data_IF_493742438498
#
_entry.id   IF_493742438498
#
_cell.length_a   1.000
_cell.length_b   1.000
_cell.length_c   1.000
_cell.angle_alpha   90.00
_cell.angle_beta   90.00
_cell.angle_gamma   90.00
#
_symmetry.space_group_name_H-M   'P 1'
#
loop_
_entity.id
_entity.type
_entity.pdbx_description
1 polymer ?
#
# COMPACT_ATOMS: atom_id res chain seq x y z
N UNK A 1 -14.18 8.49 -11.28
CA UNK A 1 -13.24 7.16 -11.53
C UNK A 1 -13.28 6.11 -12.33
N UNK A 2 -12.41 5.11 -12.32
CA UNK A 2 -12.25 4.24 -13.23
C UNK A 2 -13.98 3.49 -13.11
N UNK A 3 -13.65 2.55 -11.51
CA UNK A 3 -15.16 1.89 -10.85
C UNK A 3 -16.93 2.65 -11.92
N UNK A 4 -16.62 3.61 -11.34
CA UNK A 4 -17.38 4.76 -12.33
C UNK A 4 -17.70 4.70 -14.03
N UNK A 5 -16.91 4.72 -13.99
CA UNK A 5 -16.57 4.16 -15.99
C UNK A 5 -16.95 2.87 -16.32
N UNK A 6 -16.50 1.83 -15.76
CA UNK A 6 -16.72 0.75 -15.93
C UNK A 6 -18.05 0.46 -15.57
N UNK A 7 -18.97 0.74 -14.58
CA UNK A 7 -20.13 0.98 -14.45
C UNK A 7 -21.03 1.14 -15.48
N UNK A 8 -20.87 1.97 -16.47
CA UNK A 8 -21.44 2.36 -17.10
C UNK A 8 -20.75 2.00 -18.82
N UNK A 9 -20.09 1.66 -18.73
CA UNK A 9 -19.33 1.07 -20.51
C UNK A 9 -19.04 -0.26 -20.39
N UNK A 10 -18.80 -0.87 -19.16
CA UNK A 10 -18.31 -2.27 -18.92
C UNK A 10 -19.03 -2.75 -17.57
N UNK A 11 -19.95 -2.90 -17.83
CA UNK A 11 -20.94 -3.41 -16.39
C UNK A 11 -20.39 -4.76 -16.40
N UNK A 12 -20.50 -5.88 -17.03
CA UNK A 12 -19.66 -6.87 -16.83
C UNK A 12 -18.38 -6.88 -15.93
N UNK A 13 -17.04 -6.56 -16.28
CA UNK A 13 -16.06 -6.24 -15.93
C UNK A 13 -16.49 -5.83 -14.61
N UNK A 14 -17.19 -4.37 -14.18
CA UNK A 14 -17.35 -3.93 -13.28
C UNK A 14 -18.08 -5.01 -11.95
N UNK A 15 -19.28 -5.78 -12.55
CA UNK A 15 -19.29 -6.61 -11.27
C UNK A 15 -18.55 -8.11 -11.12
N UNK A 16 -17.67 -8.15 -12.11
CA UNK A 16 -16.61 -8.92 -11.34
C UNK A 16 -15.68 -8.71 -10.50
N UNK A 17 -15.33 -7.39 -10.90
CA UNK A 17 -14.79 -6.65 -9.91
C UNK A 17 -15.17 -7.03 -8.57
N UNK A 18 -16.35 -6.82 -8.19
CA UNK A 18 -17.18 -6.80 -7.21
C UNK A 18 -17.70 -7.84 -6.48
N UNK A 19 -17.66 -9.35 -7.36
CA UNK A 19 -17.70 -10.70 -7.09
C UNK A 19 -16.47 -10.80 -6.45
N UNK A 20 -15.15 -10.91 -7.48
CA UNK A 20 -13.75 -11.19 -6.72
C UNK A 20 -13.37 -10.22 -5.31
N UNK A 21 -13.92 -8.74 -5.04
CA UNK A 21 -13.48 -8.55 -3.74
C UNK A 21 -14.45 -9.21 -2.89
N UNK A 22 -15.53 -9.96 -2.99
CA UNK A 22 -16.25 -10.57 -2.23
C UNK A 22 -16.17 -11.76 -2.04
N UNK A 23 -15.59 -12.45 -2.73
CA UNK A 23 -14.66 -13.99 -2.98
C UNK A 23 -13.55 -13.89 -2.12
N UNK A 24 -12.65 -12.39 -2.00
CA UNK A 24 -11.67 -12.52 -1.05
C UNK A 24 -12.30 -11.97 -0.01
N UNK A 25 -13.46 -11.51 0.34
CA UNK A 25 -13.95 -11.49 1.82
C UNK A 25 -14.13 -12.47 2.52
N UNK A 26 -15.03 -13.60 1.82
CA UNK A 26 -15.13 -14.84 1.83
C UNK A 26 -13.95 -15.58 2.65
N UNK A 27 -13.40 -16.05 1.67
CA UNK A 27 -11.69 -16.50 2.06
C UNK A 27 -10.88 -16.19 3.30
N UNK A 28 -10.86 -15.01 3.65
CA UNK A 28 -9.90 -14.21 4.14
C UNK A 28 -10.51 -13.52 5.07
N UNK A 29 -11.22 -14.30 6.15
CA UNK A 29 -12.01 -13.53 7.02
C UNK A 29 -12.17 -12.29 7.36
N UNK A 30 -13.28 -11.78 6.12
CA UNK A 30 -13.51 -10.63 5.95
C UNK A 30 -13.07 -9.76 5.27
N UNK A 31 -12.03 -10.00 5.10
CA UNK A 31 -10.72 -9.32 4.32
C UNK A 31 -10.91 -8.99 3.19
N UNK A 32 -10.79 -7.78 2.19
CA UNK A 32 -11.39 -7.78 1.34
C UNK A 32 -9.93 -7.47 0.14
N UNK A 33 -9.82 -7.65 -1.10
CA UNK A 33 -8.79 -7.52 -1.65
C UNK A 33 -8.70 -5.65 -2.44
N UNK A 34 -10.02 -5.35 -2.43
CA UNK A 34 -10.26 -3.76 -3.29
C UNK A 34 -9.49 -3.09 -1.44
N UNK A 35 -8.94 -1.71 -2.27
CA UNK A 35 -8.48 -1.20 -1.19
C UNK A 35 -9.55 0.52 -1.66
N UNK A 36 -9.52 1.57 -0.99
CA UNK A 36 -9.75 2.80 -1.05
C UNK A 36 -8.81 3.60 -2.15
N UNK A 37 -9.37 4.80 -2.69
CA UNK A 37 -8.47 5.61 -3.57
C UNK A 37 -8.54 7.06 -3.23
N UNK A 38 -7.56 8.24 -3.06
CA UNK A 38 -7.64 9.05 -2.82
C UNK A 38 -8.62 10.12 -3.94
N UNK A 39 -10.14 10.43 -3.56
CA UNK A 39 -11.06 10.42 -4.84
C UNK A 39 -10.44 10.98 -6.06
N UNK A 40 -9.70 12.47 -5.97
CA UNK A 40 -9.50 12.86 -7.42
C UNK A 40 -8.14 12.84 -7.20
N UNK A 41 -7.08 11.95 -6.49
CA UNK A 41 -5.96 11.56 -7.17
C UNK A 41 -5.08 12.72 -6.66
N UNK A 42 -5.68 13.38 -5.57
CA UNK A 42 -4.75 15.14 -5.11
C UNK A 42 -3.47 14.35 -4.28
N UNK A 43 -2.40 15.33 -4.23
CA UNK A 43 -1.42 15.25 -3.02
C UNK A 43 -1.62 15.79 -1.89
N UNK A 44 -2.14 14.54 -0.87
CA UNK A 44 -2.78 15.29 0.34
C UNK A 44 -2.14 16.05 1.32
N UNK A 45 -0.72 15.88 1.23
CA UNK A 45 0.29 16.85 1.84
C UNK A 45 0.33 18.11 1.74
N UNK A 46 0.12 18.62 0.25
CA UNK A 46 -0.66 19.97 -0.04
C UNK A 46 -1.84 20.31 -0.38
N UNK A 47 -3.16 19.27 0.47
CA UNK A 47 -3.44 20.03 0.38
C UNK A 47 -4.41 21.03 1.21
N UNK A 48 -5.03 21.57 1.57
CA UNK A 48 -5.59 22.27 3.05
C UNK A 48 -6.31 21.42 4.01
N UNK A 49 -6.35 21.52 5.01
CA UNK A 49 -7.02 20.73 5.70
C UNK A 49 -8.26 20.50 5.65
N UNK A 50 -9.42 20.94 5.00
CA UNK A 50 -10.60 20.76 4.57
C UNK A 50 -10.81 20.06 3.69
N UNK A 51 -9.92 20.17 2.26
CA UNK A 51 -9.69 19.66 0.99
C UNK A 51 -9.02 18.24 1.15
N UNK A 52 -7.83 18.38 2.20
CA UNK A 52 -7.47 16.85 2.05
C UNK A 52 -8.48 15.85 3.09
N UNK A 53 -9.03 16.24 4.38
CA UNK A 53 -10.36 15.79 4.59
C UNK A 53 -11.23 15.52 4.13
N UNK A 54 -12.50 16.40 2.95
CA UNK A 54 -12.56 15.51 2.03
C UNK A 54 -12.57 14.40 0.91
N UNK A 55 -11.25 14.70 0.59
CA UNK A 55 -11.10 13.75 -0.59
C UNK A 55 -10.64 12.27 -0.09
N UNK A 56 -10.77 12.24 1.06
CA UNK A 56 -10.55 10.79 1.76
C UNK A 56 -12.05 10.57 2.17
N UNK A 57 -12.63 11.46 2.67
CA UNK A 57 -14.01 10.93 3.15
C UNK A 57 -14.99 10.38 1.72
N UNK A 58 -14.13 11.27 0.84
CA UNK A 58 -15.21 10.91 -0.80
C UNK A 58 -14.43 9.62 -1.43
N UNK A 59 -12.86 9.26 -1.09
CA UNK A 59 -12.74 7.90 -1.67
C UNK A 59 -13.08 7.18 -0.86
N UNK A 60 -13.83 7.14 0.72
CA UNK A 60 -14.42 6.31 1.41
C UNK A 60 -15.38 5.97 0.91
N UNK A 61 -16.42 7.11 0.73
CA UNK A 61 -17.71 7.37 0.23
C UNK A 61 -18.14 6.44 -0.81
N UNK A 62 -16.62 6.64 -2.19
CA UNK A 62 -16.82 5.76 -3.39
C UNK A 62 -16.60 4.68 -3.26
N UNK A 63 -15.89 4.35 -2.48
CA UNK A 63 -16.02 2.40 -1.88
C UNK A 63 -16.35 1.94 -1.35
N UNK A 64 -17.61 2.58 -0.57
CA UNK A 64 -18.91 2.03 -0.10
C UNK A 64 -19.82 2.33 -0.78
N UNK A 65 -19.68 2.91 -1.73
CA UNK A 65 -20.51 2.45 -3.17
C UNK A 65 -20.78 1.36 -3.60
N UNK A 66 -19.35 1.10 -4.33
CA UNK A 66 -19.46 0.35 -5.46
C UNK A 66 -18.68 -1.01 -4.58
N UNK A 67 -18.54 -1.29 -3.37
CA UNK A 67 -18.02 -2.62 -2.88
C UNK A 67 -19.15 -2.79 -1.34
N UNK A 68 -19.96 -1.61 -1.06
CA UNK A 68 -21.06 -2.24 0.02
C UNK A 68 -20.45 -2.58 1.54
N UNK A 69 -18.93 -2.57 1.54
CA UNK A 69 -18.47 -2.26 2.83
C UNK A 69 -17.31 -1.15 3.19
N UNK A 70 -17.27 -1.06 4.25
CA UNK A 70 -15.90 -0.07 4.65
C UNK A 70 -14.35 -0.61 4.25
N UNK A 71 -13.49 0.70 3.52
CA UNK A 71 -11.96 0.79 3.53
C UNK A 71 -11.72 -0.13 4.62
N UNK A 72 -11.22 -0.90 4.33
CA UNK A 72 -9.72 -0.86 5.36
C UNK A 72 -7.96 -0.16 5.59
N UNK A 73 -8.04 0.22 4.04
CA UNK A 73 -7.07 1.22 3.20
C UNK A 73 -7.11 1.40 2.32
N UNK A 74 -6.35 2.83 2.13
CA UNK A 74 -6.74 4.10 0.97
C UNK A 74 -5.21 3.79 0.03
N UNK A 75 -5.36 3.92 -1.02
CA UNK A 75 -4.11 4.02 -1.51
C UNK A 75 -3.85 5.89 -1.70
N UNK A 76 -3.02 5.96 -1.60
CA UNK A 76 -2.78 8.02 -1.28
C UNK A 76 -1.67 7.88 -2.75
N UNK A 77 -2.45 9.11 -3.37
CA UNK A 77 -2.14 9.35 -4.77
C UNK A 77 -0.39 9.44 -4.28
N UNK A 78 0.56 9.17 -5.98
CA UNK A 78 1.94 8.55 -5.47
C UNK A 78 2.66 8.46 -4.09
N UNK A 79 1.82 7.65 -3.53
CA UNK A 79 2.25 7.32 -1.88
C UNK A 79 2.20 8.59 -0.85
N UNK A 80 1.87 9.94 -1.41
CA UNK A 80 2.43 11.25 -0.93
C UNK A 80 2.20 11.27 0.58
N UNK A 81 2.43 11.49 1.69
CA UNK A 81 2.33 11.04 3.38
C UNK A 81 3.06 12.60 3.66
N UNK A 82 2.24 12.74 4.81
CA UNK A 82 2.77 13.68 6.47
C UNK A 82 1.84 13.41 7.54
N UNK A 83 2.69 13.95 8.80
CA UNK A 83 2.04 13.66 9.59
C UNK A 83 0.40 14.19 10.14
N UNK A 84 0.12 15.19 9.58
CA UNK A 84 -1.40 15.68 8.87
C UNK A 84 -2.19 14.69 8.25
N UNK A 85 -1.74 13.90 7.54
CA UNK A 85 -2.31 13.31 6.20
C UNK A 85 -2.63 11.48 7.69
N UNK A 86 -1.44 11.32 8.09
CA UNK A 86 -2.03 10.25 9.26
C UNK A 86 -2.98 10.82 10.16
N UNK A 87 -2.92 11.34 10.58
CA UNK A 87 -3.96 12.32 11.74
C UNK A 87 -5.66 12.02 10.88
N UNK A 88 -5.66 12.78 9.71
CA UNK A 88 -6.75 12.43 9.15
C UNK A 88 -7.38 10.85 8.50
N UNK A 89 -6.63 10.23 8.46
CA UNK A 89 -6.65 9.00 7.86
C UNK A 89 -7.06 8.01 9.19
N UNK A 90 -6.25 8.68 10.47
CA UNK A 90 -6.55 7.46 11.37
C UNK A 90 -7.88 8.07 11.66
N UNK A 91 -8.61 9.30 11.56
CA UNK A 91 -10.10 10.21 12.20
C UNK A 91 -10.88 9.70 11.43
N UNK A 92 -10.57 9.52 10.01
CA UNK A 92 -11.69 8.42 8.98
C UNK A 92 -11.67 7.13 9.03
N UNK A 93 -11.00 6.81 9.79
CA UNK A 93 -11.12 5.28 10.52
C UNK A 93 -10.10 4.42 9.30
N UNK A 94 -9.33 4.28 8.52
CA UNK A 94 -8.11 3.66 7.68
C UNK A 94 -7.69 3.46 8.37
N UNK A 95 -6.85 2.16 8.62
CA UNK A 95 -6.66 0.93 9.10
C UNK A 95 -4.81 0.84 8.66
N UNK A 96 -4.87 0.70 7.23
CA UNK A 96 -3.68 0.50 6.62
C UNK A 96 -3.22 1.57 5.70
N UNK A 97 -1.75 1.72 5.54
CA UNK A 97 -1.58 2.22 4.10
C UNK A 97 -0.32 1.50 3.67
N UNK A 98 -0.04 1.50 1.88
CA UNK A 98 1.18 0.79 1.45
C UNK A 98 1.68 2.06 0.95
N UNK A 99 3.27 2.16 1.23
CA UNK A 99 4.14 2.75 1.27
C UNK A 99 5.45 2.32 0.56
N UNK A 100 6.26 3.10 -0.20
CA UNK A 100 7.70 3.00 -0.54
C UNK A 100 9.01 2.86 0.37
N UNK A 101 9.74 1.82 0.64
CA UNK A 101 10.59 1.80 1.72
C UNK A 101 11.14 2.83 1.96
N UNK A 102 11.75 3.65 0.64
CA UNK A 102 12.86 5.27 0.61
C UNK A 102 11.63 6.10 1.79
N UNK A 103 10.47 5.76 1.87
CA UNK A 103 10.12 7.19 2.94
C UNK A 103 9.99 6.72 4.47
N UNK A 104 10.82 5.32 4.80
CA UNK A 104 11.26 5.58 5.84
C UNK A 104 11.87 6.13 6.05
N UNK A 105 12.07 6.61 7.79
CA UNK A 105 13.40 7.55 7.81
C UNK A 105 13.94 6.54 9.29
N UNK A 106 13.38 5.84 10.23
CA UNK A 106 13.79 5.22 11.51
C UNK A 106 12.76 3.83 12.23
N UNK A 107 13.09 3.42 12.45
CA UNK A 107 12.02 2.19 12.96
C UNK A 107 13.13 1.27 14.71
N UNK A 108 12.13 0.87 15.37
CA UNK A 108 12.22 0.27 16.52
C UNK A 108 11.44 -0.63 16.83
N UNK A 109 11.41 -1.55 17.75
CA UNK A 109 10.20 -2.19 18.37
C UNK A 109 9.38 -1.60 19.30
N UNK A 110 8.18 -1.39 19.30
CA UNK A 110 7.49 -0.94 20.53
C UNK A 110 7.73 -1.13 21.36
N UNK A 111 7.74 -0.15 22.59
CA UNK A 111 8.11 0.09 23.62
C UNK A 111 9.77 0.05 24.03
N UNK A 112 10.79 -0.04 22.77
CA UNK A 112 11.98 0.18 22.86
C UNK A 112 12.14 1.95 22.69
N UNK A 113 13.25 1.98 23.10
CA UNK A 113 13.88 3.46 23.32
C UNK A 113 15.11 3.61 22.25
N UNK A 114 15.59 2.74 21.87
CA UNK A 114 16.57 3.13 20.52
C UNK A 114 15.86 2.85 19.52
N UNK A 115 16.10 4.05 18.45
CA UNK A 115 15.44 4.07 16.75
C UNK A 115 17.02 3.43 16.46
N UNK A 116 16.51 2.80 15.54
CA UNK A 116 17.75 2.35 14.25
C UNK A 116 17.43 3.48 12.66
N UNK A 117 18.05 4.16 12.43
CA UNK A 117 17.97 4.58 10.69
C UNK A 117 17.55 3.29 10.07
N UNK A 118 16.77 4.14 9.21
CA UNK A 118 16.68 3.68 7.63
C UNK A 118 17.65 4.34 6.47
N UNK A 119 19.01 3.85 6.25
CA UNK A 119 19.64 4.19 4.92
C UNK A 119 18.86 3.90 3.94
N UNK A 120 18.80 4.21 2.54
CA UNK A 120 17.91 4.01 1.51
C UNK A 120 16.53 3.19 1.48
N UNK A 121 17.06 2.10 1.33
CA UNK A 121 15.73 0.91 1.81
C UNK A 121 16.11 -0.50 2.77
N UNK A 122 16.87 0.05 3.42
CA UNK A 122 17.36 -1.22 4.72
C UNK A 122 15.94 -1.21 5.57
N UNK A 123 14.84 -0.75 5.35
CA UNK A 123 13.83 -1.36 6.30
C UNK A 123 13.63 -3.02 5.81
N UNK A 124 12.90 -3.53 6.27
CA UNK A 124 12.55 -4.70 6.09
C UNK A 124 11.04 -4.67 5.86
N UNK A 125 10.85 -4.84 4.31
CA UNK A 125 9.59 -4.80 3.68
C UNK A 125 8.62 -6.28 3.76
N UNK A 126 9.13 -7.05 4.39
CA UNK A 126 8.15 -8.72 4.48
C UNK A 126 7.39 -8.60 5.79
N UNK A 127 7.70 -7.57 6.70
CA UNK A 127 6.66 -6.97 7.75
C UNK A 127 6.01 -5.78 7.79
N UNK A 128 4.62 -5.94 8.99
CA UNK A 128 4.19 -4.76 8.70
C UNK A 128 4.74 -3.62 9.91
N UNK A 129 4.47 -2.51 10.22
CA UNK A 129 4.61 -1.66 10.67
C UNK A 129 4.07 -0.75 11.38
N UNK A 130 4.09 0.38 12.42
CA UNK A 130 2.76 0.67 13.11
C UNK A 130 3.58 2.22 12.84
N UNK A 131 3.03 3.29 12.14
CA UNK A 131 2.59 4.55 12.50
C UNK A 131 2.42 5.45 14.34
N UNK A 132 2.88 5.84 14.92
CA UNK A 132 1.78 6.83 15.75
C UNK A 132 2.25 7.93 15.91
N UNK A 133 0.98 9.09 15.67
CA UNK A 133 1.26 10.28 15.12
C UNK A 133 2.03 11.34 16.43
N UNK A 134 2.55 11.94 15.89
CA UNK A 134 3.87 12.79 16.98
C UNK A 134 4.29 14.10 16.83
N UNK A 135 4.02 14.43 17.55
CA UNK A 135 4.63 16.47 17.50
C UNK A 135 6.28 16.48 16.57
N UNK A 136 6.52 17.44 16.79
CA UNK A 136 7.81 18.15 15.81
C UNK A 136 9.09 17.43 16.73
N UNK A 137 9.09 17.39 18.06
CA UNK A 137 9.68 16.83 19.44
C UNK A 137 9.39 15.62 19.53
N UNK A 138 8.76 14.96 18.58
CA UNK A 138 8.85 13.18 18.94
C UNK A 138 7.71 12.88 19.71
N UNK A 139 7.08 13.73 20.45
CA UNK A 139 5.89 13.21 21.62
C UNK A 139 4.90 13.09 20.98
N UNK A 140 4.18 11.74 21.61
CA UNK A 140 2.76 11.71 20.81
C UNK A 140 2.05 12.30 21.18
N UNK A 141 1.20 12.45 19.83
CA UNK A 141 -0.02 13.52 19.84
C UNK A 141 -1.63 12.65 19.98
N UNK A 142 -1.67 11.35 20.48
CA UNK A 142 -2.99 10.92 20.72
C UNK A 142 -2.63 9.21 20.76
N UNK A 143 -4.26 8.57 20.91
CA UNK A 143 -3.77 7.55 21.49
C UNK A 143 -3.99 6.31 20.03
N UNK A 144 -4.70 6.69 18.86
CA UNK A 144 -4.44 6.56 17.05
C UNK A 144 -3.49 6.10 16.95
N UNK A 145 -3.26 5.13 15.78
CA UNK A 145 -2.22 4.92 14.80
C UNK A 145 -2.94 4.37 13.46
N UNK A 146 -1.47 4.45 12.68
CA UNK A 146 -2.02 4.09 11.46
C UNK A 146 -0.92 2.74 11.17
N UNK A 147 -1.22 1.58 10.22
CA UNK A 147 -0.10 0.55 10.29
C UNK A 147 -0.04 0.83 8.59
N UNK A 148 1.24 0.18 8.20
CA UNK A 148 1.89 0.33 7.35
C UNK A 148 2.35 -0.32 6.75
N UNK A 149 2.21 -1.02 5.76
CA UNK A 149 3.25 -2.17 4.32
C UNK A 149 4.12 -1.21 3.35
N UNK A 150 5.69 -1.92 3.41
CA UNK A 150 6.51 -1.10 2.42
C UNK A 150 6.44 -2.19 1.59
N UNK A 151 6.66 -1.91 0.35
CA UNK A 151 6.51 -2.94 -0.99
C UNK A 151 8.17 -3.31 -1.16
N UNK A 152 8.27 -4.72 -2.05
CA UNK A 152 9.79 -4.87 -2.23
C UNK A 152 9.53 -4.16 -3.31
N UNK A 153 10.82 -3.03 -3.25
CA UNK A 153 11.49 -2.25 -4.43
C UNK A 153 11.96 -2.84 -5.46
N UNK A 154 12.64 -3.82 -5.47
CA UNK A 154 13.17 -4.58 -6.36
C UNK A 154 12.31 -5.42 -7.34
N UNK A 155 11.07 -5.82 -7.13
CA UNK A 155 9.71 -6.75 -7.38
C UNK A 155 9.10 -5.69 -8.12
N UNK A 156 9.19 -4.17 -7.62
CA UNK A 156 8.03 -3.52 -8.39
C UNK A 156 8.39 -2.74 -9.35
N UNK A 157 10.04 -2.43 -8.78
CA UNK A 157 10.88 -1.86 -9.99
C UNK A 157 10.77 -2.65 -11.28
N UNK A 158 11.07 -4.02 -11.27
CA UNK A 158 11.16 -4.75 -11.90
C UNK A 158 9.58 -5.33 -13.04
N UNK A 159 8.83 -5.02 -12.30
CA UNK A 159 7.57 -4.90 -12.78
C UNK A 159 6.99 -3.85 -13.56
N UNK A 160 7.36 -2.48 -13.06
CA UNK A 160 7.16 -1.31 -13.94
C UNK A 160 7.76 -1.25 -14.84
N UNK A 161 9.40 -1.41 -14.91
CA UNK A 161 10.31 -0.97 -15.94
C UNK A 161 10.97 -2.27 -16.63
N UNK A 162 11.59 -3.32 -16.04
CA UNK A 162 12.24 -4.46 -16.53
C UNK A 162 11.45 -5.90 -17.21
N UNK A 163 10.34 -5.05 -17.62
CA UNK A 163 9.07 -6.26 -18.53
C UNK A 163 9.12 -7.55 -17.49
N UNK A 164 9.44 -7.57 -16.31
CA UNK A 164 8.98 -8.93 -15.59
C UNK A 164 7.81 -9.55 -15.86
N UNK A 165 6.95 -9.09 -16.18
CA UNK A 165 5.50 -9.45 -16.77
C UNK A 165 5.69 -10.70 -17.77
N UNK A 166 6.38 -10.45 -18.51
CA UNK A 166 6.59 -11.19 -19.52
C UNK A 166 7.16 -12.75 -19.49
N UNK A 167 7.53 -12.98 -18.50
CA UNK A 167 7.65 -14.79 -17.78
C UNK A 167 7.33 -14.78 -16.57
N UNK A 168 6.56 -15.64 -16.40
CA UNK A 168 5.44 -15.96 -15.18
C UNK A 168 5.98 -16.95 -14.24
N UNK A 169 7.39 -17.75 -14.99
CA UNK A 169 8.05 -18.22 -13.90
C UNK A 169 9.29 -17.29 -13.52
N UNK A 170 10.30 -16.54 -14.02
CA UNK A 170 10.54 -15.58 -13.80
C UNK A 170 9.78 -14.47 -12.83
N UNK A 171 9.00 -14.23 -12.84
CA UNK A 171 8.42 -13.80 -12.18
C UNK A 171 8.38 -14.56 -10.75
N UNK A 172 7.57 -15.39 -10.62
CA UNK A 172 7.17 -16.42 -9.33
C UNK A 172 8.61 -16.88 -8.85
N UNK A 173 9.81 -17.25 -9.62
CA UNK A 173 10.90 -17.24 -8.52
C UNK A 173 11.74 -16.14 -8.28
N UNK A 174 11.45 -14.84 -8.76
CA UNK A 174 11.91 -13.99 -7.77
C UNK A 174 11.17 -13.33 -6.74
N UNK A 175 9.91 -13.83 -6.99
CA UNK A 175 9.18 -13.63 -6.13
C UNK A 175 9.38 -14.79 -4.35
N UNK A 176 9.78 -15.85 -4.78
CA UNK A 176 10.68 -16.85 -3.75
C UNK A 176 12.22 -16.29 -3.45
N UNK A 177 12.50 -15.83 -3.63
CA UNK A 177 13.87 -15.03 -4.20
C UNK A 177 13.86 -13.99 -3.09
N UNK A 178 12.88 -13.28 -2.74
CA UNK A 178 12.74 -12.44 -2.03
C UNK A 178 12.41 -12.74 -0.23
N UNK A 179 11.64 -14.16 -0.33
CA UNK A 179 11.61 -14.68 1.37
C UNK A 179 13.05 -15.44 1.77
N UNK A 180 13.34 -14.62 3.05
CA UNK A 180 14.22 -15.83 3.74
C UNK A 180 14.05 -17.00 4.25
N UNK A 181 14.25 -18.08 3.65
CA UNK A 181 14.35 -19.16 4.15
C UNK A 181 14.27 -19.90 5.15
N UNK A 182 15.52 -19.17 5.94
CA UNK A 182 16.32 -19.09 7.62
C UNK A 182 15.09 -18.53 8.01
N UNK A 183 14.54 -17.97 8.09
CA UNK A 183 13.77 -17.07 9.12
C UNK A 183 12.23 -17.79 9.56
N UNK A 184 12.23 -17.75 10.67
CA UNK A 184 10.99 -18.24 11.26
C UNK A 184 9.77 -17.50 11.61
N UNK A 185 9.76 -15.93 11.41
CA UNK A 185 8.47 -14.99 11.52
C UNK A 185 8.06 -15.09 10.34
N UNK A 186 6.51 -15.16 10.48
CA UNK A 186 5.71 -14.75 8.97
C UNK A 186 6.36 -13.39 8.35
N UNK A 187 6.69 -14.01 6.60
CA UNK A 187 7.44 -13.00 6.01
C UNK A 187 5.86 -12.66 4.95
N UNK A 188 5.54 -11.40 4.31
CA UNK A 188 4.58 -10.96 3.35
C UNK A 188 5.67 -10.20 2.32
N UNK A 189 5.98 -10.90 0.41
CA UNK A 189 6.15 -10.07 0.02
C UNK A 189 5.28 -9.93 -1.05
N UNK A 190 5.60 -8.16 -1.04
CA UNK A 190 4.63 -7.35 -1.35
C UNK A 190 4.83 -6.39 -2.60
N UNK A 191 4.04 -5.96 -3.80
CA UNK A 191 4.48 -5.51 -4.76
C UNK A 191 3.56 -4.22 -4.83
N UNK A 192 3.91 -2.83 -5.11
CA UNK A 192 3.11 -1.94 -5.05
C UNK A 192 3.25 -1.27 -6.34
N UNK A 193 2.55 -0.95 -7.51
CA UNK A 193 2.46 -0.34 -8.79
C UNK A 193 1.76 0.25 -10.14
N UNK A 194 1.75 0.60 -10.46
CA UNK A 194 0.23 0.96 -11.07
C UNK A 194 -0.14 -0.28 -12.24
N UNK A 195 -1.51 -0.29 -12.00
CA UNK A 195 -2.78 -0.96 -12.93
C UNK A 195 -2.44 -1.51 -13.87
N UNK A 196 -1.56 0.11 -14.43
CA UNK A 196 -1.71 0.18 -16.39
C UNK A 196 -0.45 -0.55 -17.05
N UNK A 197 0.54 -1.41 -16.16
CA UNK A 197 1.81 -2.33 -15.93
C UNK A 197 1.00 -3.68 -16.28
N UNK A 198 0.20 -4.16 -16.12
CA UNK A 198 -0.94 -5.70 -16.46
C UNK A 198 -1.80 -5.44 -17.64
N UNK A 199 -1.30 -4.98 -18.21
CA UNK A 199 -1.86 -5.13 -19.77
C UNK A 199 -1.72 -3.86 -20.84
N UNK A 200 -1.63 -2.62 -20.03
CA UNK A 200 -1.41 -1.97 -21.05
C UNK A 200 0.44 -1.29 -21.23
N UNK A 201 1.30 -1.28 -20.26
CA UNK A 201 2.91 -0.87 -20.66
C UNK A 201 3.29 -2.57 -21.44
N UNK A 202 2.71 -3.48 -20.79
CA UNK A 202 3.28 -4.96 -20.77
C UNK A 202 1.74 -5.58 -21.10
N UNK A 203 1.65 -6.19 -22.59
CA UNK A 203 1.14 -6.75 -23.25
C UNK A 203 0.82 -8.45 -22.64
N UNK A 204 -0.24 -8.89 -22.35
CA UNK A 204 -0.34 -9.96 -21.65
C UNK A 204 -0.25 -9.89 -19.96
N UNK A 205 0.39 -8.84 -19.35
CA UNK A 205 0.83 -8.53 -18.30
C UNK A 205 -0.21 -8.93 -17.09
N UNK A 206 -1.64 -9.35 -17.50
CA UNK A 206 -2.89 -9.69 -16.57
C UNK A 206 -2.84 -11.24 -16.61
N UNK A 207 -2.52 -11.91 -17.38
CA UNK A 207 -2.35 -12.95 -17.86
C UNK A 207 -1.02 -13.95 -17.20
N UNK A 208 -0.05 -13.58 -17.19
CA UNK A 208 1.20 -13.17 -16.10
C UNK A 208 1.07 -13.21 -14.52
N UNK A 209 -0.23 -12.42 -14.31
CA UNK A 209 -0.74 -12.14 -12.91
C UNK A 209 -1.36 -13.34 -12.53
N UNK A 210 -2.39 -13.81 -13.77
CA UNK A 210 -3.35 -14.83 -13.56
C UNK A 210 -2.94 -16.09 -13.22
N UNK A 211 -1.57 -16.48 -13.82
CA UNK A 211 -0.59 -17.59 -13.94
C UNK A 211 -0.28 -17.47 -12.74
N UNK A 212 0.52 -16.68 -12.21
CA UNK A 212 0.98 -16.63 -11.02
C UNK A 212 0.09 -17.20 -9.34
N UNK A 213 -1.25 -16.43 -9.72
CA UNK A 213 -2.37 -16.84 -8.50
C UNK A 213 -2.46 -18.04 -8.57
N UNK A 214 -2.70 -18.90 -10.30
CA UNK A 214 -3.96 -19.68 -10.74
C UNK A 214 -2.84 -21.19 -10.64
N UNK A 215 -1.48 -21.05 -10.84
CA UNK A 215 -0.95 -22.17 -10.94
C UNK A 215 0.48 -22.20 -10.78
N UNK A 216 1.36 -21.42 -10.75
CA UNK A 216 2.90 -20.92 -9.79
C UNK A 216 2.71 -20.93 -8.50
N UNK A 217 1.63 -20.27 -7.63
CA UNK A 217 1.77 -20.11 -6.56
C UNK A 217 1.36 -21.33 -5.44
N UNK A 218 0.14 -22.00 -6.08
CA UNK A 218 -0.51 -23.36 -5.78
C UNK A 218 1.02 -24.59 -5.92
N UNK A 219 1.69 -24.36 -7.26
CA UNK A 219 3.05 -25.54 -7.35
C UNK A 219 4.46 -25.31 -6.40
N UNK A 220 4.10 -23.81 -5.94
CA UNK A 220 5.55 -23.25 -5.07
C UNK A 220 4.77 -22.89 -3.07
N UNK A 221 3.77 -23.83 -3.38
CA UNK A 221 3.33 -23.43 -1.70
C UNK A 221 3.47 -22.18 -1.23
N UNK A 222 2.93 -20.64 -2.18
CA UNK A 222 3.28 -19.44 -1.79
C UNK A 222 1.35 -19.50 -1.20
N UNK A 223 0.77 -18.69 -0.36
CA UNK A 223 0.11 -18.62 -0.19
C UNK A 223 -0.74 -16.83 -0.17
N UNK A 224 -1.51 -16.69 -1.61
CA UNK A 224 -1.85 -15.68 -2.11
C UNK A 224 -2.87 -14.81 -0.77
N UNK A 225 -2.32 -13.49 -0.31
CA UNK A 225 -3.12 -12.95 1.03
C UNK A 225 -3.24 -11.75 0.49
N UNK A 226 -4.42 -10.74 1.45
CA UNK A 226 -4.30 -9.17 1.16
C UNK A 226 -4.05 -8.74 2.42
N UNK A 227 -3.46 -7.71 2.76
CA UNK A 227 -2.93 -6.75 3.67
C UNK A 227 -3.86 -7.05 4.96
N UNK A 228 -5.42 -6.86 4.48
CA UNK A 228 -6.30 -6.86 5.83
C UNK A 228 -6.10 -8.22 6.88
N UNK A 229 -5.86 -9.40 5.91
CA UNK A 229 -5.78 -10.50 6.29
C UNK A 229 -4.49 -10.72 7.19
N UNK A 230 -3.05 -10.40 6.35
CA UNK A 230 -2.16 -10.34 6.97
C UNK A 230 -2.07 -9.70 8.35
N UNK A 231 -2.15 -8.30 8.48
CA UNK A 231 -2.39 -7.86 9.89
C UNK A 231 -3.41 -7.99 10.42
N UNK A 232 -4.40 -8.92 10.75
CA UNK A 232 -5.00 -9.22 11.58
C UNK A 232 -4.49 -10.91 11.94
N UNK A 233 -3.89 -11.60 11.36
CA UNK A 233 -3.03 -12.99 12.25
C UNK A 233 -1.27 -12.33 12.36
N UNK A 234 -0.62 -11.22 12.49
CA UNK A 234 0.21 -10.71 11.97
C UNK A 234 0.44 -9.35 12.38
N UNK A 235 0.20 -8.92 13.90
CA UNK A 235 0.42 -7.19 13.68
C UNK A 235 1.98 -6.97 13.78
N UNK A 236 1.51 -5.63 14.09
CA UNK A 236 3.30 -5.16 13.89
C UNK A 236 3.80 -5.06 15.50
N UNK A 237 4.72 -5.31 15.48
CA UNK A 237 5.46 -5.15 16.13
C UNK A 237 6.65 -4.13 16.70
N UNK A 238 6.78 -3.88 15.38
CA UNK A 238 7.77 -2.50 15.12
C UNK A 238 6.40 -0.86 15.06
N UNK A 239 7.46 -0.10 15.24
CA UNK A 239 6.98 1.76 14.63
C UNK A 239 7.76 1.78 14.12
N UNK A 240 7.52 2.65 13.19
CA UNK A 240 8.24 3.70 12.01
C UNK A 240 7.96 4.82 12.16
N UNK A 241 9.34 5.74 12.19
CA UNK A 241 8.85 7.54 11.54
C UNK A 241 8.85 7.45 10.20
N UNK A 242 8.65 8.48 9.46
CA UNK A 242 8.78 8.95 7.79
C UNK A 242 9.56 10.19 7.72
N UNK A 243 10.33 9.92 6.82
CA UNK A 243 10.85 11.10 6.64
C UNK A 243 9.91 12.01 5.96
N UNK A 244 10.59 13.67 6.68
CA UNK A 244 10.16 14.85 6.43
C UNK A 244 8.36 14.62 7.04
N UNK A 245 8.14 13.87 7.98
CA UNK A 245 6.70 13.87 8.09
C UNK A 245 6.45 14.56 8.76
N UNK A 246 7.03 16.35 9.64
CA UNK A 246 6.42 17.10 10.55
C UNK A 246 6.55 18.27 9.43
N UNK A 247 6.86 18.30 7.98
CA UNK A 247 6.70 19.14 7.22
C UNK A 247 6.21 19.00 5.99
N UNK A 248 6.59 18.99 4.85
CA UNK A 248 5.98 18.73 3.39
C UNK A 248 5.52 17.33 3.14
N UNK A 249 5.91 16.47 3.78
CA UNK A 249 5.75 14.93 3.57
C UNK A 249 6.78 14.33 2.80
N UNK A 250 6.90 12.65 2.27
CA UNK A 250 7.62 12.44 1.24
C UNK A 250 6.71 11.71 0.29
N UNK A 251 7.18 10.98 -0.87
CA UNK A 251 6.41 10.48 -1.83
C UNK A 251 7.34 9.38 -2.21
N UNK A 252 6.61 8.67 -3.67
CA UNK A 252 7.55 7.13 -3.68
C UNK A 252 8.38 8.45 -4.83
N UNK A 253 7.72 8.97 -5.69
CA UNK A 253 8.63 9.36 -6.56
C UNK A 253 8.99 10.64 -6.86
N UNK A 254 9.36 11.41 -5.41
CA UNK A 254 10.19 12.38 -5.62
C UNK A 254 11.42 12.22 -4.19
N UNK A 255 12.58 12.62 -4.87
CA UNK A 255 13.72 13.10 -3.88
C UNK A 255 13.65 14.25 -2.90
N UNK A 256 13.06 14.90 -2.96
CA UNK A 256 12.90 16.19 -2.48
C UNK A 256 11.25 16.33 -1.85
N UNK A 257 10.97 15.01 -1.22
CA UNK A 257 9.73 14.78 -0.67
C UNK A 257 8.35 15.02 -1.05
N UNK A 258 7.80 16.04 -1.38
CA UNK A 258 6.50 16.04 -2.34
C UNK A 258 6.53 17.27 -3.45
N UNK A 259 8.35 17.77 -3.37
CA UNK A 259 8.52 19.74 -3.52
C UNK A 259 8.11 19.36 -5.47
N UNK A 260 8.31 17.96 -6.38
CA UNK A 260 7.95 17.88 -7.67
C UNK A 260 6.56 18.67 -7.95
N UNK A 261 5.14 18.49 -7.05
CA UNK A 261 4.33 19.41 -7.48
C UNK A 261 3.98 21.06 -6.83
N UNK A 262 5.07 21.20 -6.36
CA UNK A 262 4.62 22.84 -6.46
C UNK A 262 5.89 23.74 -6.20
N UNK A 263 6.97 23.47 -6.87
CA UNK A 263 8.44 24.01 -6.96
C UNK A 263 9.44 23.41 -7.98
N UNK A 264 10.05 23.93 -8.97
CA UNK A 264 11.26 23.22 -9.66
C UNK A 264 12.02 22.66 -8.74
N UNK A 265 12.01 21.62 -9.44
CA UNK A 265 12.66 20.23 -8.95
C UNK A 265 13.65 19.18 -9.74
#
# INVERSE_FOLDING_TARGET
TLMGWLRVYAPDTYRRIQEADKKSCERLNGHGNAIAQVYNHIILPLATPEDRKTQIRWGVKDFEFHFGRKPEAIWLAETAINMDTVRDLIEEGIRYVILSPTQAESFRKIGDSEWKGCANTDIDTTRPYRIFPRDAAGNLTGDGFLDVFFYNPWLSSAVGFEHLLRDAGVFGRRICDAWDVNRAEPQLVSIGTDGESYGHHEAFGDMCAAYLYNRYAPEHEMVPVNYGWFLEKFPPEYEVTLKNAQGEGCAWSCAHGVGRWYRDC
#
